data_IF_965293019040
#
_entry.id   IF_965293019040
#
_cell.length_a   1.000
_cell.length_b   1.000
_cell.length_c   1.000
_cell.angle_alpha   90.00
_cell.angle_beta   90.00
_cell.angle_gamma   90.00
#
_symmetry.space_group_name_H-M   'P 1'
#
loop_
_entity.id
_entity.type
_entity.pdbx_description
1 polymer ?
#
# COMPACT_ATOMS: atom_id res chain seq x y z
N UNK A 1 0.93 -8.30 11.20
CA UNK A 1 1.13 -8.88 9.61
C UNK A 1 2.49 -8.55 9.94
N UNK A 2 3.44 -9.69 9.12
CA UNK A 2 4.83 -8.79 8.94
C UNK A 2 5.03 -7.91 7.70
N UNK A 3 6.17 -6.62 8.56
CA UNK A 3 6.32 -5.87 7.49
C UNK A 3 6.82 -5.72 6.12
N UNK A 4 8.01 -6.85 5.72
CA UNK A 4 7.83 -7.39 4.43
C UNK A 4 6.42 -7.50 3.43
N UNK A 5 4.81 -7.79 3.75
CA UNK A 5 3.85 -7.75 3.10
C UNK A 5 4.13 -6.49 3.17
N UNK A 6 3.75 -5.30 3.83
CA UNK A 6 3.33 -3.48 3.54
C UNK A 6 4.56 -3.23 2.63
N UNK A 7 5.77 -3.59 2.79
CA UNK A 7 6.73 -3.12 1.58
C UNK A 7 6.80 -3.35 0.21
N UNK A 8 6.55 -4.75 0.10
CA UNK A 8 6.35 -5.08 -1.18
C UNK A 8 4.76 -4.78 -1.56
N UNK A 9 3.56 -4.60 -1.19
CA UNK A 9 2.45 -4.10 -1.56
C UNK A 9 2.75 -2.77 -2.02
N UNK A 10 3.41 -1.46 -1.14
CA UNK A 10 3.57 -0.43 -2.03
C UNK A 10 4.06 -0.06 -3.08
N UNK A 11 5.41 -1.02 -3.18
CA UNK A 11 6.58 -0.85 -3.93
C UNK A 11 5.80 -1.84 -5.16
N UNK A 12 4.90 -2.71 -5.00
CA UNK A 12 3.78 -3.52 -6.40
C UNK A 12 3.19 -2.36 -6.90
N UNK A 13 2.55 -1.20 -5.68
CA UNK A 13 1.45 -0.16 -6.12
C UNK A 13 2.47 0.78 -6.99
N UNK A 14 3.34 1.49 -6.57
CA UNK A 14 4.50 1.76 -7.43
C UNK A 14 4.75 1.49 -8.61
N UNK A 15 5.51 0.23 -8.82
CA UNK A 15 6.11 -0.22 -9.95
C UNK A 15 4.71 -0.58 -11.38
N UNK A 16 3.95 -0.95 -10.41
CA UNK A 16 2.91 -1.92 -11.81
C UNK A 16 1.65 -1.05 -11.38
N UNK A 17 1.27 0.06 -11.04
CA UNK A 17 0.09 1.01 -11.27
C UNK A 17 0.79 2.41 -11.08
N UNK A 18 1.00 3.16 -10.48
CA UNK A 18 2.01 4.37 -10.61
C UNK A 18 2.67 4.77 -9.13
N UNK A 19 3.21 5.28 -9.01
CA UNK A 19 3.77 6.16 -8.00
C UNK A 19 3.18 6.96 -7.28
N UNK A 20 2.52 7.90 -8.10
CA UNK A 20 1.37 8.66 -7.35
C UNK A 20 0.31 8.24 -6.71
N UNK A 21 -0.13 7.04 -7.11
CA UNK A 21 -1.18 6.00 -6.69
C UNK A 21 -0.69 5.59 -5.40
N UNK A 22 0.59 4.88 -5.07
CA UNK A 22 0.82 4.63 -3.71
C UNK A 22 1.10 5.87 -2.70
N UNK A 23 1.35 7.18 -3.48
CA UNK A 23 1.26 8.17 -1.87
C UNK A 23 0.04 8.53 -1.87
N UNK A 24 -1.16 8.60 -2.81
CA UNK A 24 -2.21 9.16 -2.59
C UNK A 24 -2.80 7.82 -1.42
N UNK A 25 -2.42 6.81 -2.07
CA UNK A 25 -3.21 5.46 -0.50
C UNK A 25 -2.66 5.91 0.38
N UNK A 26 -1.06 6.11 0.88
CA UNK A 26 -0.89 6.14 2.25
C UNK A 26 -1.19 7.61 2.96
N UNK A 27 -1.43 8.70 1.81
CA UNK A 27 -1.99 9.70 2.49
C UNK A 27 -3.65 9.55 2.80
N UNK A 28 -4.20 8.96 2.35
CA UNK A 28 -5.87 8.79 2.54
C UNK A 28 -5.92 7.46 3.50
N UNK A 29 -5.02 6.38 3.85
CA UNK A 29 -5.44 5.54 4.72
C UNK A 29 -4.99 5.98 6.03
N UNK A 30 -5.85 5.44 6.85
CA UNK A 30 -5.97 5.86 8.48
C UNK A 30 -4.71 4.60 8.96
N UNK A 31 -3.98 4.77 9.20
CA UNK A 31 -2.86 3.36 9.28
C UNK A 31 -2.22 3.78 10.93
N UNK A 32 -2.04 2.91 11.25
CA UNK A 32 -1.37 3.17 13.30
C UNK A 32 0.29 3.63 12.63
N UNK A 33 0.64 3.31 11.66
CA UNK A 33 2.04 3.30 11.62
C UNK A 33 2.28 5.16 10.82
N UNK A 34 1.42 5.42 10.52
CA UNK A 34 1.01 6.81 9.60
C UNK A 34 2.25 6.31 7.87
N UNK A 35 1.79 4.82 7.95
CA UNK A 35 2.42 4.71 6.08
C UNK A 35 4.13 4.47 6.79
N UNK A 36 4.60 4.37 8.00
CA UNK A 36 6.06 3.71 7.50
C UNK A 36 6.15 2.56 8.05
N UNK A 37 6.68 1.71 7.25
CA UNK A 37 6.92 0.11 7.32
C UNK A 37 8.44 -0.28 7.07
N UNK A 38 8.61 -1.35 7.82
CA UNK A 38 10.05 -1.97 8.17
C UNK A 38 9.64 -3.61 7.94
N UNK A 39 10.81 -4.03 6.99
CA UNK A 39 10.44 -5.00 6.67
C UNK A 39 10.51 -6.55 7.57
N UNK A 40 10.67 -6.08 8.94
CA UNK A 40 10.88 -6.87 9.81
C UNK A 40 9.90 -6.39 11.26
N UNK A 41 8.75 -5.10 10.90
CA UNK A 41 7.84 -4.85 11.35
C UNK A 41 7.10 -5.70 11.69
N UNK A 42 6.13 -5.38 12.85
CA UNK A 42 5.32 -5.94 12.89
C UNK A 42 3.85 -4.77 12.98
N UNK A 43 3.02 -5.03 12.38
CA UNK A 43 1.63 -4.21 11.75
C UNK A 43 0.06 -4.54 11.90
N UNK A 44 -0.92 -3.87 12.61
CA UNK A 44 -2.18 -4.32 12.36
C UNK A 44 -2.64 -5.27 10.87
N UNK A 45 -3.62 -6.13 11.20
CA UNK A 45 -3.91 -7.01 9.90
C UNK A 45 -4.83 -5.37 9.46
N UNK A 46 -5.76 -4.85 9.92
CA UNK A 46 -6.30 -3.87 9.68
C UNK A 46 -5.71 -2.63 8.55
N UNK A 47 -4.46 -2.07 9.11
CA UNK A 47 -3.71 -1.42 8.20
C UNK A 47 -3.49 -2.23 6.41
N UNK A 48 -2.85 -3.28 6.35
CA UNK A 48 -3.15 -3.88 4.90
C UNK A 48 -4.64 -3.96 4.29
N UNK A 49 -5.48 -4.51 5.15
CA UNK A 49 -6.57 -4.45 4.63
C UNK A 49 -7.24 -2.91 4.25
N UNK A 50 -6.98 -1.89 5.01
CA UNK A 50 -7.20 -0.40 4.75
C UNK A 50 -6.75 -0.09 3.02
N UNK A 51 -5.05 -0.41 2.65
CA UNK A 51 -4.42 0.06 1.76
C UNK A 51 -4.87 -0.84 0.28
N UNK A 52 -5.51 -1.97 0.64
CA UNK A 52 -5.96 -3.16 -0.15
C UNK A 52 -7.45 -2.27 -0.54
N UNK A 53 -7.83 -1.70 0.30
CA UNK A 53 -9.33 -1.43 0.02
C UNK A 53 -9.30 0.13 -0.65
N UNK A 54 -8.66 0.66 -0.04
CA UNK A 54 -8.19 2.23 -1.06
C UNK A 54 -7.73 1.79 -2.53
N UNK A 55 -6.81 1.20 -2.67
CA UNK A 55 -6.67 0.54 -3.88
C UNK A 55 -7.67 0.08 -5.13
N UNK A 56 -8.44 -0.43 -4.27
CA UNK A 56 -9.65 -1.45 -5.42
C UNK A 56 -10.41 -0.66 -5.62
N UNK A 57 -11.03 1.03 -4.62
CA UNK A 57 -11.50 2.10 -4.79
C UNK A 57 -10.97 2.98 -6.68
N UNK A 58 -9.58 2.79 -6.67
CA UNK A 58 -8.56 3.40 -7.50
C UNK A 58 -8.78 2.77 -8.96
N UNK A 59 -9.11 3.79 -10.05
CA UNK A 59 -9.01 3.21 -11.39
C UNK A 59 -7.29 3.03 -11.67
N UNK A 60 -7.30 0.97 -11.74
CA UNK A 60 -6.14 0.77 -12.13
C UNK A 60 -5.85 0.65 -13.68
N UNK A 61 -4.91 1.70 -14.15
CA UNK A 61 -4.31 1.47 -15.38
C UNK A 61 -2.85 0.67 -15.29
N UNK A 62 -3.14 -0.65 -15.81
CA UNK A 62 -2.08 -1.25 -15.29
C UNK A 62 -1.66 -0.19 -16.95
N UNK A 63 -0.24 -0.32 -17.31
CA UNK A 63 0.79 -0.51 -18.52
C UNK A 63 -0.08 -1.77 -19.25
N UNK A 64 -0.33 -1.88 -20.46
CA UNK A 64 -0.26 -2.68 -21.42
C UNK A 64 0.95 -3.15 -21.58
N UNK A 65 1.73 -4.14 -21.51
CA UNK A 65 2.98 -4.73 -22.27
C UNK A 65 2.90 -4.54 -23.56
#
# INVERSE_FOLDING_TARGET
MLGIIFTNLVEMIETRVSYEMADEILQEANLSSDGIFTSVGHYPLEDVVEIVTLLSKKPIFLPMI
#
